data_IF_263338276882
#
_entry.id   IF_263338276882
#
_cell.length_a   1.000
_cell.length_b   1.000
_cell.length_c   1.000
_cell.angle_alpha   90.00
_cell.angle_beta   90.00
_cell.angle_gamma   90.00
#
_symmetry.space_group_name_H-M   'P 1'
#
loop_
_entity.id
_entity.type
_entity.pdbx_description
1 polymer ?
#
# COMPACT_ATOMS: atom_id res chain seq x y z
N UNK A 1 -31.25 -55.43 39.41
CA UNK A 1 -31.02 -54.24 37.92
C UNK A 1 -30.82 -53.01 38.03
N UNK A 2 -30.05 -52.59 38.04
CA UNK A 2 -29.85 -50.89 38.01
C UNK A 2 -28.89 -50.93 37.44
N UNK A 3 -29.13 -50.12 36.14
CA UNK A 3 -29.07 -50.23 34.60
C UNK A 3 -27.51 -49.20 34.77
N UNK A 4 -26.86 -49.53 34.25
CA UNK A 4 -25.86 -48.59 33.19
C UNK A 4 -26.69 -47.60 32.18
N UNK A 5 -27.04 -46.41 32.89
CA UNK A 5 -27.30 -45.33 32.38
C UNK A 5 -26.86 -43.82 32.37
N UNK A 6 -25.32 -44.00 33.56
CA UNK A 6 -25.17 -42.38 33.67
C UNK A 6 -23.54 -42.52 33.34
N UNK A 7 -22.82 -42.75 32.53
CA UNK A 7 -21.65 -42.81 32.16
C UNK A 7 -21.81 -42.09 30.51
N UNK A 8 -22.13 -41.36 30.14
CA UNK A 8 -22.33 -40.60 28.46
C UNK A 8 -22.67 -38.84 28.60
N UNK A 9 -21.67 -38.17 29.57
CA UNK A 9 -21.33 -36.94 29.73
C UNK A 9 -20.08 -37.01 29.57
N UNK A 10 -19.47 -37.71 28.90
CA UNK A 10 -17.95 -36.78 28.51
C UNK A 10 -18.06 -35.82 27.54
N UNK A 11 -18.22 -34.34 27.77
CA UNK A 11 -18.34 -34.09 27.11
C UNK A 11 -17.00 -33.60 25.63
N UNK A 12 -17.73 -34.07 24.63
CA UNK A 12 -17.03 -33.81 23.48
C UNK A 12 -16.82 -32.83 23.17
N UNK A 13 -15.33 -32.28 23.42
CA UNK A 13 -14.76 -30.72 23.11
C UNK A 13 -14.59 -30.95 21.33
N UNK A 14 -15.43 -31.62 20.62
CA UNK A 14 -15.05 -31.44 19.41
C UNK A 14 -16.08 -30.37 19.03
N UNK A 15 -15.14 -28.93 18.43
CA UNK A 15 -15.37 -27.92 17.88
C UNK A 15 -16.50 -28.42 16.55
N UNK A 16 -17.87 -28.34 16.63
CA UNK A 16 -18.34 -29.05 14.97
C UNK A 16 -18.03 -27.85 14.08
N UNK A 17 -18.43 -28.18 13.35
CA UNK A 17 -17.96 -27.44 11.78
C UNK A 17 -18.65 -26.34 11.72
N UNK A 18 -20.10 -26.34 12.51
CA UNK A 18 -21.62 -25.52 12.57
C UNK A 18 -20.85 -24.20 13.23
N UNK A 19 -20.17 -24.60 14.51
CA UNK A 19 -19.67 -23.57 15.79
C UNK A 19 -18.90 -22.68 15.20
N UNK A 20 -17.63 -23.49 13.80
CA UNK A 20 -16.27 -22.94 13.25
C UNK A 20 -17.24 -22.11 12.10
N UNK A 21 -18.34 -22.36 11.61
CA UNK A 21 -18.96 -21.27 10.64
C UNK A 21 -19.56 -20.69 11.07
N UNK A 22 -19.75 -20.94 12.18
CA UNK A 22 -20.98 -19.50 13.18
C UNK A 22 -19.58 -18.43 13.56
N UNK A 23 -18.77 -18.53 13.85
CA UNK A 23 -17.48 -17.99 14.32
C UNK A 23 -17.12 -17.14 13.51
N UNK A 24 -16.89 -17.72 12.11
CA UNK A 24 -16.38 -16.88 11.68
C UNK A 24 -17.50 -15.92 10.64
N UNK A 25 -18.64 -16.31 10.42
CA UNK A 25 -19.30 -15.25 9.80
C UNK A 25 -19.57 -14.34 11.48
N UNK A 26 -19.87 -14.45 12.38
CA UNK A 26 -19.21 -13.40 13.58
C UNK A 26 -18.03 -12.17 13.37
N UNK A 27 -17.05 -13.16 13.58
CA UNK A 27 -15.96 -12.40 12.68
C UNK A 27 -15.98 -11.31 12.28
N UNK A 28 -16.66 -12.07 10.80
CA UNK A 28 -16.79 -10.89 9.68
C UNK A 28 -17.97 -9.65 9.83
N UNK A 29 -18.53 -9.93 11.02
CA UNK A 29 -19.48 -8.80 11.18
C UNK A 29 -18.37 -8.21 12.04
N UNK A 30 -18.06 -8.41 12.77
CA UNK A 30 -16.87 -7.83 13.71
C UNK A 30 -16.16 -6.71 12.48
N UNK A 31 -15.43 -7.17 11.72
CA UNK A 31 -14.84 -6.50 10.85
C UNK A 31 -15.58 -5.55 10.40
N UNK A 32 -16.72 -5.61 9.64
CA UNK A 32 -17.50 -4.79 9.39
C UNK A 32 -17.49 -3.41 9.95
N UNK A 33 -18.52 -3.92 11.72
CA UNK A 33 -18.43 -2.92 12.65
C UNK A 33 -17.48 -2.22 13.47
N UNK A 34 -15.91 -2.62 13.07
CA UNK A 34 -15.16 -1.80 13.23
C UNK A 34 -14.44 -1.32 12.43
N UNK A 35 -14.60 -0.88 11.72
CA UNK A 35 -14.42 0.22 9.89
C UNK A 35 -15.68 0.37 9.73
N UNK A 36 -16.79 0.29 10.87
CA UNK A 36 -17.80 1.10 10.21
C UNK A 36 -17.65 2.73 10.60
N UNK A 37 -18.70 3.58 9.61
CA UNK A 37 -18.49 5.09 10.61
C UNK A 37 -18.92 4.90 12.20
N UNK A 38 -20.09 4.41 12.80
CA UNK A 38 -20.39 4.33 14.17
C UNK A 38 -19.07 4.37 14.97
N UNK A 39 -18.36 3.52 14.48
CA UNK A 39 -16.88 2.98 15.23
C UNK A 39 -16.24 4.34 14.95
N UNK A 40 -15.69 4.67 13.32
CA UNK A 40 -15.00 5.89 13.04
C UNK A 40 -15.25 7.40 14.08
N UNK A 41 -16.90 7.35 14.28
CA UNK A 41 -17.44 8.49 14.74
C UNK A 41 -16.32 8.29 16.29
N UNK A 42 -16.73 7.33 16.95
CA UNK A 42 -16.54 7.28 18.45
C UNK A 42 -15.32 7.26 18.63
N UNK A 43 -14.27 7.06 17.81
CA UNK A 43 -13.07 7.06 17.56
C UNK A 43 -12.01 8.05 17.68
N UNK A 44 -13.14 8.92 16.69
CA UNK A 44 -12.18 10.07 16.38
C UNK A 44 -13.20 10.99 17.94
N UNK A 45 -14.02 11.11 18.50
CA UNK A 45 -14.62 11.84 19.82
C UNK A 45 -13.21 11.54 20.95
N UNK A 46 -13.03 10.22 20.59
CA UNK A 46 -11.83 10.09 21.76
C UNK A 46 -10.70 10.21 21.46
N UNK A 47 -10.12 10.75 19.89
CA UNK A 47 -8.84 11.60 20.09
C UNK A 47 -8.76 13.14 20.21
N UNK A 48 -8.13 13.35 21.51
CA UNK A 48 -8.01 14.42 21.98
C UNK A 48 -7.18 15.30 21.63
N UNK A 49 -5.46 14.26 21.54
CA UNK A 49 -4.05 15.16 21.31
C UNK A 49 -4.20 15.44 19.80
N UNK A 50 -5.26 14.50 19.10
CA UNK A 50 -4.27 14.71 17.38
C UNK A 50 -6.35 14.48 16.57
N UNK A 51 -7.16 15.62 17.04
CA UNK A 51 -8.11 15.69 16.90
C UNK A 51 -8.35 15.15 14.80
N UNK A 52 -9.56 14.59 14.77
CA UNK A 52 -9.78 13.44 13.48
C UNK A 52 -11.12 13.91 13.29
N UNK A 53 -11.46 13.67 12.05
CA UNK A 53 -12.41 13.40 11.59
C UNK A 53 -12.80 12.10 11.35
N UNK A 54 -14.47 11.37 11.27
CA UNK A 54 -14.53 10.04 11.22
C UNK A 54 -14.28 9.69 9.58
N UNK A 55 -13.99 10.52 8.81
CA UNK A 55 -13.48 10.13 7.32
C UNK A 55 -12.31 10.06 7.47
N UNK A 56 -11.35 10.66 7.76
CA UNK A 56 -10.19 10.47 8.30
C UNK A 56 -9.68 9.47 8.74
N UNK A 57 -10.37 9.00 10.04
CA UNK A 57 -10.27 7.88 11.12
C UNK A 57 -10.39 6.71 10.05
N UNK A 58 -11.61 6.49 9.48
CA UNK A 58 -11.89 5.31 8.44
C UNK A 58 -10.67 5.31 7.28
N UNK A 59 -9.76 6.08 6.93
CA UNK A 59 -8.66 6.35 5.79
C UNK A 59 -7.26 5.36 6.76
N UNK A 60 -7.12 6.06 7.87
CA UNK A 60 -6.41 5.46 8.87
C UNK A 60 -6.43 3.73 9.98
N UNK A 61 -7.81 3.50 9.41
CA UNK A 61 -7.79 1.94 10.35
C UNK A 61 -8.02 0.88 9.17
N UNK A 62 -7.59 0.03 9.18
CA UNK A 62 -8.16 -1.36 9.17
C UNK A 62 -8.44 -2.58 9.79
N UNK A 63 -9.19 -3.07 9.56
CA UNK A 63 -9.62 -4.76 10.00
C UNK A 63 -9.62 -5.78 9.13
N UNK A 64 -8.69 -7.12 9.76
CA UNK A 64 -8.74 -8.32 8.79
C UNK A 64 -9.05 -9.43 9.57
N UNK A 65 -9.79 -10.15 9.10
CA UNK A 65 -9.90 -11.40 9.90
C UNK A 65 -8.31 -12.39 9.38
N UNK A 66 -7.94 -13.03 10.23
CA UNK A 66 -6.94 -13.67 10.12
C UNK A 66 -7.73 -15.36 9.64
N UNK A 67 -7.31 -15.67 8.23
CA UNK A 67 -7.39 -17.17 7.64
C UNK A 67 -7.56 -18.18 8.17
N UNK A 68 -8.76 -18.36 8.32
CA UNK A 68 -9.55 -19.98 9.51
C UNK A 68 -9.08 -19.54 11.05
N UNK A 69 -9.42 -18.39 11.27
CA UNK A 69 -9.70 -18.11 12.94
C UNK A 69 -10.52 -17.14 12.98
N UNK A 70 -10.74 -17.01 14.40
CA UNK A 70 -11.86 -16.02 14.63
C UNK A 70 -11.09 -14.81 15.08
N UNK A 71 -9.63 -14.39 14.93
CA UNK A 71 -8.74 -13.30 15.19
C UNK A 71 -9.05 -12.63 14.28
N UNK A 72 -9.15 -11.35 15.30
CA UNK A 72 -9.29 -10.39 13.91
C UNK A 72 -8.39 -9.33 14.08
N UNK A 73 -7.51 -8.84 13.01
CA UNK A 73 -6.36 -8.09 13.61
C UNK A 73 -6.85 -6.90 12.85
N UNK A 74 -6.38 -5.57 13.67
CA UNK A 74 -7.12 -4.30 13.25
C UNK A 74 -5.70 -3.91 13.23
N UNK A 75 -5.15 -2.66 12.47
CA UNK A 75 -4.20 -2.03 11.80
C UNK A 75 -4.27 -1.04 11.81
N UNK A 76 -3.83 -0.01 12.28
CA UNK A 76 -3.82 1.69 12.43
C UNK A 76 -2.45 2.16 11.79
N UNK A 77 -2.85 3.15 11.13
CA UNK A 77 -1.81 3.81 10.17
C UNK A 77 -2.00 5.28 10.54
N UNK A 78 -0.35 5.92 10.88
CA UNK A 78 -0.89 7.42 11.18
C UNK A 78 0.38 8.04 10.63
N UNK A 79 0.84 9.54 10.53
CA UNK A 79 2.34 10.16 10.03
C UNK A 79 2.99 10.14 11.33
N UNK A 80 2.83 10.08 12.59
CA UNK A 80 3.72 10.27 13.14
C UNK A 80 3.32 8.67 14.23
N UNK A 81 4.13 8.34 15.22
CA UNK A 81 4.11 7.09 16.00
C UNK A 81 3.05 7.62 17.42
N UNK A 82 3.59 8.48 17.56
CA UNK A 82 2.39 9.28 18.62
C UNK A 82 1.03 9.11 18.59
N UNK A 83 0.61 9.67 17.47
CA UNK A 83 -0.77 9.75 16.61
C UNK A 83 -0.96 8.22 16.64
N UNK A 84 -0.28 7.54 16.23
CA UNK A 84 -0.72 6.05 15.78
C UNK A 84 -0.92 5.12 17.36
N UNK A 85 -0.64 5.76 17.99
CA UNK A 85 -0.83 4.84 19.67
C UNK A 85 -1.93 5.37 19.73
N UNK A 86 -1.97 7.02 19.87
CA UNK A 86 -3.40 7.48 20.34
C UNK A 86 -4.75 6.72 19.79
N UNK A 87 -4.80 6.86 18.07
CA UNK A 87 -5.82 5.84 17.49
C UNK A 87 -5.73 4.71 17.89
N UNK A 88 -4.91 3.83 18.19
CA UNK A 88 -5.30 2.31 18.74
C UNK A 88 -5.35 2.64 20.03
N UNK A 89 -5.00 3.68 20.86
CA UNK A 89 -5.67 3.83 22.63
C UNK A 89 -7.44 3.91 22.06
N UNK A 90 -7.55 4.58 21.40
CA UNK A 90 -9.38 4.77 21.07
C UNK A 90 -9.84 4.12 20.39
N UNK A 91 -9.80 3.54 19.78
CA UNK A 91 -10.23 1.71 19.01
C UNK A 91 -10.16 0.98 20.27
N UNK A 92 -9.14 0.86 21.24
CA UNK A 92 -9.02 -0.13 22.47
C UNK A 92 -10.02 0.22 23.43
N UNK A 93 -10.52 1.77 23.94
CA UNK A 93 -11.61 1.98 24.56
C UNK A 93 -12.78 2.09 24.13
N UNK A 94 -13.10 2.07 22.60
CA UNK A 94 -14.34 2.45 22.37
C UNK A 94 -14.59 1.34 22.03
N UNK A 95 -14.24 0.12 21.18
CA UNK A 95 -14.83 -1.22 20.98
C UNK A 95 -15.79 -1.97 21.25
N UNK A 96 -15.61 -2.00 22.87
CA UNK A 96 -16.68 -2.78 23.68
C UNK A 96 -18.15 -2.12 23.73
N UNK A 97 -18.19 -0.46 23.20
CA UNK A 97 -19.36 0.18 23.19
C UNK A 97 -20.09 -0.09 21.74
N UNK A 98 -19.24 -0.11 20.99
CA UNK A 98 -19.76 -0.43 19.54
C UNK A 98 -20.04 -1.89 19.62
N UNK A 99 -19.30 -2.38 20.01
CA UNK A 99 -19.53 -4.39 19.53
C UNK A 99 -20.97 -4.77 20.56
N UNK A 100 -20.99 -4.31 21.69
CA UNK A 100 -22.10 -4.69 22.66
C UNK A 100 -23.50 -4.79 22.19
N UNK A 101 -23.21 -3.30 21.45
CA UNK A 101 -24.64 -2.77 21.36
C UNK A 101 -25.07 -3.72 19.98
N UNK A 102 -24.31 -3.98 18.98
CA UNK A 102 -24.66 -4.40 17.47
C UNK A 102 -24.53 -5.98 18.16
N UNK A 103 -24.53 -6.52 18.70
CA UNK A 103 -23.50 -8.17 18.11
C UNK A 103 -24.08 -9.14 19.65
N UNK A 104 -24.72 -8.74 20.17
CA UNK A 104 -24.53 -9.74 21.84
C UNK A 104 -23.12 -10.82 21.88
N UNK A 105 -22.52 -10.80 20.83
CA UNK A 105 -21.24 -11.55 21.37
C UNK A 105 -20.31 -10.79 21.98
N UNK A 106 -19.22 -11.45 22.42
CA UNK A 106 -18.01 -10.92 23.22
C UNK A 106 -16.68 -10.86 22.24
N UNK A 107 -15.93 -9.91 22.36
CA UNK A 107 -14.95 -9.87 22.08
C UNK A 107 -13.43 -9.77 22.77
N UNK A 108 -12.85 -10.31 23.30
CA UNK A 108 -11.41 -10.09 23.82
C UNK A 108 -10.38 -9.32 23.15
N UNK A 109 -9.73 -8.84 23.93
CA UNK A 109 -8.55 -7.96 23.54
C UNK A 109 -7.21 -8.88 23.65
N UNK A 110 -6.66 -9.26 22.80
CA UNK A 110 -5.63 -10.28 22.75
C UNK A 110 -4.14 -9.36 23.08
N UNK A 111 -4.15 -8.96 22.12
CA UNK A 111 -2.73 -7.48 22.44
C UNK A 111 -3.42 -6.17 22.98
N UNK A 112 -2.16 -5.66 23.76
CA UNK A 112 -2.54 -4.05 23.89
C UNK A 112 -1.69 -3.00 22.83
N UNK A 113 -2.24 -2.05 22.41
CA UNK A 113 -1.42 -1.38 21.79
C UNK A 113 0.18 -0.56 22.19
N UNK A 114 0.85 -1.01 21.53
CA UNK A 114 2.46 -0.50 21.94
C UNK A 114 2.51 0.25 20.97
N UNK A 115 3.69 1.94 21.97
CA UNK A 115 3.98 3.14 20.77
C UNK A 115 5.00 2.09 19.75
N UNK A 116 4.95 2.37 18.63
CA UNK A 116 6.18 1.96 17.62
C UNK A 116 7.16 2.47 17.74
N UNK A 117 8.02 2.06 17.85
CA UNK A 117 9.69 1.92 17.52
C UNK A 117 10.64 1.83 16.71
N UNK A 118 9.80 1.28 15.64
CA UNK A 118 10.59 1.47 14.19
C UNK A 118 9.25 1.90 13.49
N UNK A 119 9.34 2.80 12.42
CA UNK A 119 8.32 3.13 11.04
C UNK A 119 7.99 1.40 10.53
N UNK A 120 6.52 1.29 10.09
CA UNK A 120 6.51 -0.12 9.64
C UNK A 120 7.11 -0.08 7.75
N UNK A 121 7.79 -0.89 7.26
CA UNK A 121 8.08 -0.54 6.18
C UNK A 121 7.12 -0.61 5.12
N UNK A 122 7.03 0.67 4.83
CA UNK A 122 5.55 0.73 4.10
C UNK A 122 6.14 0.25 2.77
N UNK A 123 5.73 -0.78 2.22
CA UNK A 123 5.44 -1.63 0.94
C UNK A 123 5.48 -0.63 -0.38
N UNK A 124 4.98 0.71 0.28
CA UNK A 124 4.54 1.80 -0.71
C UNK A 124 6.02 2.36 -1.48
N UNK A 125 6.77 2.64 -0.59
CA UNK A 125 8.28 3.08 -0.98
C UNK A 125 9.04 2.85 -2.29
N UNK A 126 9.25 1.38 -2.27
CA UNK A 126 10.20 0.87 -3.34
C UNK A 126 9.65 0.69 -4.37
N UNK A 127 7.94 0.61 -4.18
CA UNK A 127 6.88 0.84 -5.25
C UNK A 127 6.94 1.55 -6.09
N UNK A 128 7.06 2.89 -5.48
CA UNK A 128 6.64 4.27 -6.06
C UNK A 128 8.01 4.77 -6.73
N UNK A 129 9.18 4.28 -5.94
CA UNK A 129 10.38 4.50 -6.59
C UNK A 129 10.53 4.06 -7.88
N UNK A 130 10.26 3.18 -8.00
CA UNK A 130 10.20 1.79 -9.36
C UNK A 130 9.58 2.66 -10.45
N UNK A 131 8.11 3.21 -10.09
CA UNK A 131 7.23 3.42 -11.07
C UNK A 131 8.18 5.27 -11.58
N UNK A 132 8.54 5.46 -10.57
CA UNK A 132 9.21 7.47 -10.94
C UNK A 132 10.24 6.89 -11.24
N UNK A 133 11.25 5.93 -11.53
CA UNK A 133 12.11 6.20 -12.21
C UNK A 133 11.92 5.52 -13.62
N UNK A 134 11.15 4.65 -13.92
CA UNK A 134 10.47 4.34 -15.11
C UNK A 134 10.03 5.61 -15.88
N UNK A 135 9.01 6.24 -15.13
CA UNK A 135 8.37 7.50 -16.10
C UNK A 135 9.59 8.88 -15.88
N UNK A 136 10.20 8.38 -15.01
CA UNK A 136 11.55 9.38 -15.12
C UNK A 136 12.44 9.12 -16.27
N UNK A 137 12.52 8.22 -16.88
CA UNK A 137 13.56 7.41 -18.30
C UNK A 137 12.60 7.54 -19.29
N UNK A 138 11.24 7.40 -19.21
CA UNK A 138 10.08 7.60 -20.48
C UNK A 138 10.45 9.00 -21.04
N UNK A 139 10.62 9.95 -19.84
CA UNK A 139 10.25 11.51 -20.14
C UNK A 139 11.69 12.07 -20.53
N UNK A 140 12.94 11.07 -20.34
CA UNK A 140 14.25 11.44 -20.61
C UNK A 140 14.48 11.13 -22.05
N UNK A 141 14.12 9.45 -22.42
CA UNK A 141 13.84 9.25 -23.88
C UNK A 141 13.19 10.27 -24.36
N UNK A 142 12.13 11.05 -24.08
CA UNK A 142 11.48 11.61 -25.37
C UNK A 142 11.79 12.89 -25.43
N UNK A 143 12.68 13.43 -24.51
CA UNK A 143 13.50 15.07 -24.41
C UNK A 143 14.45 14.82 -25.26
N UNK A 144 15.28 13.41 -25.36
CA UNK A 144 16.85 13.03 -25.79
C UNK A 144 15.99 13.64 -27.81
N UNK A 145 15.11 12.16 -28.08
CA UNK A 145 14.43 12.42 -29.70
C UNK A 145 14.18 13.67 -29.84
N UNK A 146 13.32 13.92 -29.23
CA UNK A 146 13.03 15.68 -29.65
C UNK A 146 13.64 16.93 -29.78
N UNK A 147 15.32 16.62 -29.03
CA UNK A 147 16.66 17.41 -28.99
C UNK A 147 17.13 17.12 -30.32
N UNK A 148 16.93 15.50 -30.50
CA UNK A 148 17.50 14.89 -31.87
C UNK A 148 17.39 15.60 -32.79
N UNK A 149 15.49 15.09 -32.93
CA UNK A 149 14.68 16.17 -33.97
C UNK A 149 14.72 16.81 -34.23
N UNK A 150 15.26 18.22 -33.41
CA UNK A 150 15.03 19.55 -33.50
C UNK A 150 16.50 20.16 -34.17
N UNK A 151 17.50 19.18 -33.92
CA UNK A 151 19.08 19.27 -34.64
C UNK A 151 18.71 18.42 -35.95
N UNK A 152 18.34 19.68 -37.27
CA UNK A 152 18.40 19.19 -38.78
C UNK A 152 20.14 19.01 -39.05
N UNK A 153 20.44 18.13 -38.27
CA UNK A 153 22.28 17.76 -38.94
C UNK A 153 22.46 16.62 -39.50
N UNK A 154 22.45 17.17 -40.94
CA UNK A 154 22.83 15.98 -42.08
C UNK A 154 23.56 14.96 -41.83
N UNK A 155 23.31 13.56 -41.11
CA UNK A 155 24.38 13.01 -41.04
C UNK A 155 24.54 12.18 -41.89
N UNK A 156 24.24 11.82 -43.42
CA UNK A 156 24.33 11.18 -43.99
C UNK A 156 24.24 11.09 -45.26
N UNK A 157 24.57 10.97 -46.62
CA UNK A 157 24.63 11.22 -48.14
C UNK A 157 23.01 11.02 -47.98
N UNK A 158 22.13 9.58 -47.80
CA UNK A 158 20.91 9.76 -48.07
C UNK A 158 19.99 10.82 -47.50
N UNK A 159 20.45 11.47 -46.50
CA UNK A 159 19.62 12.43 -45.61
C UNK A 159 19.53 13.96 -46.94
N UNK A 160 21.26 14.10 -47.73
CA UNK A 160 20.70 14.79 -48.10
C UNK A 160 20.49 15.04 -49.79
N UNK A 161 20.04 14.04 -50.28
CA UNK A 161 19.47 13.19 -51.31
C UNK A 161 18.20 13.04 -51.16
N UNK A 162 17.43 13.07 -50.01
CA UNK A 162 16.02 12.63 -49.56
C UNK A 162 15.39 14.22 -48.98
N UNK A 163 16.26 14.81 -48.56
CA UNK A 163 15.44 16.15 -48.29
C UNK A 163 15.95 17.61 -48.94
N UNK A 164 16.92 17.37 -49.87
CA UNK A 164 17.36 18.71 -50.98
C UNK A 164 16.71 17.77 -51.96
N UNK A 165 16.58 17.10 -52.24
CA UNK A 165 16.64 16.71 -53.86
C UNK A 165 17.93 17.00 -54.37
N UNK A 166 19.32 17.41 -54.40
CA UNK A 166 20.92 17.55 -55.07
C UNK A 166 21.36 16.09 -54.94
N UNK A 167 21.58 16.08 -56.38
CA UNK A 167 22.79 14.85 -56.20
C UNK A 167 23.68 15.08 -55.75
N UNK A 168 24.42 13.99 -54.89
CA UNK A 168 26.04 14.47 -54.41
C UNK A 168 26.58 13.70 -55.19
N UNK A 169 27.73 14.61 -55.25
CA UNK A 169 28.60 14.62 -56.44
C UNK A 169 30.01 13.69 -55.90
N UNK A 170 30.31 13.92 -54.65
CA UNK A 170 31.15 13.39 -54.45
C UNK A 170 31.36 13.47 -52.56
N UNK A 171 31.88 12.56 -51.89
CA UNK A 171 32.16 12.92 -50.44
C UNK A 171 33.64 13.08 -50.24
N UNK A 172 33.90 13.84 -49.42
CA UNK A 172 35.56 14.04 -49.10
C UNK A 172 35.41 13.51 -47.50
N UNK A 173 36.42 12.43 -47.29
CA UNK A 173 36.48 11.48 -46.28
C UNK A 173 37.98 12.42 -45.53
N UNK A 174 37.81 13.11 -44.42
CA UNK A 174 37.84 13.36 -43.39
C UNK A 174 39.76 12.46 -42.89
N UNK A 175 40.54 13.12 -43.21
CA UNK A 175 42.06 12.04 -43.44
C UNK A 175 42.10 12.27 -41.80
N UNK A 176 42.50 11.48 -41.41
CA UNK A 176 43.30 11.44 -39.87
C UNK A 176 44.44 12.00 -39.77
N UNK A 177 44.98 13.10 -39.54
CA UNK A 177 46.28 13.85 -39.66
C UNK A 177 46.34 15.13 -40.28
N UNK A 178 44.88 15.69 -40.18
CA UNK A 178 45.33 17.36 -41.09
C UNK A 178 46.17 18.69 -40.70
N UNK A 179 46.45 18.14 -39.23
CA UNK A 179 46.51 19.62 -38.55
C UNK A 179 48.06 20.00 -38.27
N UNK A 180 48.60 19.59 -39.34
CA UNK A 180 49.88 19.68 -39.33
C UNK A 180 50.55 20.79 -40.56
N UNK A 181 49.35 21.34 -41.62
CA UNK A 181 50.16 22.01 -42.72
C UNK A 181 49.97 23.13 -42.80
N UNK A 182 49.77 23.71 -41.49
CA UNK A 182 49.14 25.79 -41.59
C UNK A 182 50.53 26.28 -40.87
N UNK A 183 51.96 25.83 -41.20
CA UNK A 183 52.64 26.99 -40.63
C UNK A 183 53.39 28.02 -41.58
N UNK A 184 52.93 28.80 -41.13
CA UNK A 184 53.24 30.59 -41.37
C UNK A 184 54.57 30.25 -41.99
N UNK A 185 54.75 31.22 -43.49
CA UNK A 185 55.67 31.78 -43.69
C UNK A 185 55.67 33.50 -43.33
#
# INVERSE_FOLDING_TARGET
>A
NKSEKDLSSSGDNSVSYNDMSASAYMANTFVHLMTGRTMCNAIAAECKAYPKTADEVEEMIAASRKTDSSIIDMTVTAGSPEEAYELAQAVKDTYKDVVQVYSGGSIHLCDMPELPTEPDKSVGITRNAIIGALAGAVICALIIIIRDSARNTVRSQEDIQNKLQLNVIGEVSQVPGGERFYKKS
#
